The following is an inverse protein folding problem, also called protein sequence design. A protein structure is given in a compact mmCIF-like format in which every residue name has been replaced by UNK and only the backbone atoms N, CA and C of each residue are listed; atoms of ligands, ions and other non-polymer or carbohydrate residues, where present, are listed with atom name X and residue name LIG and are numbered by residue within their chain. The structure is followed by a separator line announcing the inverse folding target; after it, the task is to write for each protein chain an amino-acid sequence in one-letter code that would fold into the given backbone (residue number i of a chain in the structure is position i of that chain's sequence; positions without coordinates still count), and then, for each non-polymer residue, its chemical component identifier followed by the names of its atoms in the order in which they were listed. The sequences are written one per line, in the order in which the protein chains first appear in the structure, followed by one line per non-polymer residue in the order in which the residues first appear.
data_IF_815254953919
#
_entry.id   IF_815254953919
#
_cell.length_a   1.000
_cell.length_b   1.000
_cell.length_c   1.000
_cell.angle_alpha   90.00
_cell.angle_beta   90.00
_cell.angle_gamma   90.00
#
_symmetry.space_group_name_H-M   'P 1'
#
loop_
_entity.id
_entity.type
_entity.pdbx_description
1 polymer ?
#
# COMPACT_ATOMS: atom_id res chain seq x y z
N UNK A 1 -8.00 2.26 -22.41
CA UNK A 1 -6.90 2.35 -21.25
C UNK A 1 -7.36 3.28 -20.25
N UNK A 2 -7.86 4.10 -20.43
CA UNK A 2 -8.53 5.17 -19.42
C UNK A 2 -9.39 4.26 -18.03
N UNK A 3 -10.27 3.44 -18.15
CA UNK A 3 -10.67 3.09 -17.23
C UNK A 3 -10.59 1.85 -16.08
N UNK A 4 -9.33 1.28 -16.34
CA UNK A 4 -8.61 0.72 -15.51
C UNK A 4 -8.31 1.26 -14.25
N UNK A 5 -7.44 2.41 -14.73
CA UNK A 5 -6.58 3.47 -13.80
C UNK A 5 -7.63 3.58 -12.68
N UNK A 6 -9.10 3.71 -12.84
CA UNK A 6 -10.20 4.55 -12.05
C UNK A 6 -10.35 3.29 -11.08
N UNK A 7 -10.83 2.12 -11.42
CA UNK A 7 -10.58 0.71 -10.39
C UNK A 7 -9.50 0.42 -9.23
N UNK A 8 -8.47 0.57 -10.24
CA UNK A 8 -7.24 0.47 -9.26
C UNK A 8 -6.97 1.92 -7.79
N UNK A 9 -7.32 2.93 -8.40
CA UNK A 9 -7.18 4.10 -7.84
C UNK A 9 -8.23 3.77 -6.17
N UNK A 10 -9.06 3.59 -7.14
CA UNK A 10 -10.32 3.13 -6.10
C UNK A 10 -10.38 2.08 -4.90
N UNK A 11 -9.98 1.03 -5.54
CA UNK A 11 -9.65 -0.17 -4.43
C UNK A 11 -8.52 0.14 -3.83
N UNK A 12 -7.09 1.05 -4.14
CA UNK A 12 -5.96 1.17 -3.73
C UNK A 12 -5.76 2.31 -2.91
N UNK A 13 -6.82 3.34 -3.30
CA UNK A 13 -7.00 4.42 -2.40
C UNK A 13 -5.53 5.68 -2.93
N UNK A 14 -5.26 4.60 -3.96
CA UNK A 14 -4.25 6.19 -4.48
C UNK A 14 -4.69 7.24 -5.17
N UNK A 15 -4.57 8.85 -4.63
CA UNK A 15 -4.76 10.03 -5.02
C UNK A 15 -3.69 10.29 -5.87
N UNK A 16 -3.24 10.09 -7.11
CA UNK A 16 -2.39 10.65 -7.91
C UNK A 16 -2.78 10.17 -9.54
N UNK A 17 -1.94 10.21 -10.57
CA UNK A 17 -1.93 9.24 -11.49
C UNK A 17 -1.42 7.96 -11.25
N UNK A 18 -1.74 6.43 -11.74
CA UNK A 18 -1.33 5.66 -11.60
C UNK A 18 -0.14 5.41 -12.94
N UNK A 19 1.51 5.46 -12.39
CA UNK A 19 2.78 5.97 -13.03
C UNK A 19 3.02 4.54 -12.85
N UNK A 20 4.37 4.39 -13.43
CA UNK A 20 4.79 2.81 -13.81
C UNK A 20 4.98 2.32 -11.87
N UNK A 21 5.35 3.80 -11.27
CA UNK A 21 5.91 3.07 -9.88
C UNK A 21 5.22 2.61 -8.92
N UNK A 22 3.85 3.45 -9.18
CA UNK A 22 2.58 2.74 -8.33
C UNK A 22 2.43 1.03 -8.97
N UNK A 23 2.26 0.90 -10.30
CA UNK A 23 1.96 -0.50 -10.72
C UNK A 23 2.51 -1.82 -9.92
N UNK A 24 4.05 -1.05 -10.03
CA UNK A 24 4.95 -2.26 -9.57
C UNK A 24 5.05 -2.51 -7.86
N UNK A 25 4.46 -1.03 -7.09
CA UNK A 25 3.94 -1.00 -6.03
C UNK A 25 2.67 -1.76 -5.45
N UNK A 26 1.50 -1.51 -6.23
CA UNK A 26 0.84 -2.32 -6.34
C UNK A 26 0.75 -3.76 -6.18
N UNK A 27 1.58 -4.04 -7.65
CA UNK A 27 1.90 -5.33 -7.92
C UNK A 27 2.26 -6.00 -6.99
N UNK A 28 3.52 -5.54 -5.93
CA UNK A 28 4.03 -6.46 -4.73
C UNK A 28 3.06 -6.74 -3.81
N UNK A 29 2.52 -5.75 -3.35
CA UNK A 29 0.89 -5.66 -2.58
C UNK A 29 0.52 -6.87 -2.76
N UNK A 30 -0.52 -6.93 -4.03
CA UNK A 30 -1.15 -8.04 -4.49
C UNK A 30 -0.21 -9.21 -4.42
N UNK A 31 0.93 -9.70 -4.90
CA UNK A 31 1.18 -10.70 -4.27
C UNK A 31 1.50 -11.34 -3.44
N UNK A 32 1.84 -10.21 -2.30
CA UNK A 32 1.57 -10.39 -0.99
C UNK A 32 0.33 -11.10 -0.27
N UNK A 33 -0.85 -10.15 -0.64
CA UNK A 33 -2.02 -11.12 -0.19
C UNK A 33 -2.39 -12.23 -1.38
N UNK A 34 -1.88 -12.34 -1.99
CA UNK A 34 -2.35 -13.82 -3.17
C UNK A 34 -1.73 -15.00 -1.81
N UNK A 35 -0.21 -14.38 -1.24
CA UNK A 35 0.28 -15.54 -1.21
C UNK A 35 -0.05 -15.76 0.44
N UNK A 36 -1.13 -14.83 1.07
CA UNK A 36 -1.71 -14.87 2.65
C UNK A 36 -2.74 -15.40 2.01
N UNK A 37 -3.91 -15.21 1.27
CA UNK A 37 -4.85 -16.08 1.08
C UNK A 37 -4.63 -17.32 0.67
N UNK A 38 -3.24 -17.81 -0.19
CA UNK A 38 -3.15 -19.10 -0.75
C UNK A 38 -2.93 -19.83 0.81
N UNK A 39 -1.83 -19.38 2.16
CA UNK A 39 -2.12 -20.18 2.89
C UNK A 39 -3.28 -20.11 4.24
N UNK A 40 -3.88 -18.95 3.88
CA UNK A 40 -5.27 -19.30 4.65
C UNK A 40 -5.78 -20.54 3.92
N UNK A 41 -6.01 -20.30 2.66
CA UNK A 41 -7.37 -21.55 1.84
C UNK A 41 -6.52 -22.95 2.25
N UNK A 42 -5.25 -23.33 2.42
CA UNK A 42 -4.39 -24.24 2.56
C UNK A 42 -5.51 -24.85 4.02
N UNK A 43 -4.88 -23.72 4.67
CA UNK A 43 -5.17 -24.03 6.44
C UNK A 43 -6.90 -24.09 6.36
N UNK A 44 -7.49 -23.52 5.36
CA UNK A 44 -9.14 -24.12 5.64
C UNK A 44 -9.57 -25.09 5.32
N UNK A 45 -8.97 -25.36 4.05
CA UNK A 45 -9.50 -26.56 3.18
C UNK A 45 -9.02 -27.64 4.31
N UNK A 46 -8.07 -27.67 4.87
CA UNK A 46 -7.66 -28.92 5.73
C UNK A 46 -8.05 -28.98 7.12
N UNK A 47 -8.39 -27.72 7.52
CA UNK A 47 -9.67 -27.60 8.88
C UNK A 47 -10.33 -28.11 8.64
N UNK A 48 -11.29 -27.51 7.74
CA UNK A 48 -12.38 -28.13 7.17
C UNK A 48 -12.59 -29.60 6.81
N UNK A 49 -11.54 -29.94 6.35
CA UNK A 49 -11.63 -31.38 5.73
C UNK A 49 -11.61 -32.59 7.18
N UNK A 50 -10.77 -32.03 7.51
CA UNK A 50 -9.96 -32.59 9.41
C UNK A 50 -11.79 -32.51 9.98
N UNK A 51 -12.17 -31.33 10.33
CA UNK A 51 -13.54 -31.42 11.33
C UNK A 51 -14.58 -32.00 10.32
N UNK A 52 -14.71 -32.18 8.76
CA UNK A 52 -16.07 -33.19 8.30
C UNK A 52 -15.35 -34.98 8.57
N UNK A 53 -14.24 -35.13 8.73
CA UNK A 53 -14.09 -36.59 8.45
C UNK A 53 -14.29 -36.86 10.23
N UNK A 54 -14.50 -36.43 11.14
CA UNK A 54 -14.48 -36.28 12.54
C UNK A 54 -15.59 -37.18 12.92
N UNK A 55 -16.68 -36.74 12.39
CA UNK A 55 -17.85 -37.67 12.65
C UNK A 55 -18.45 -36.82 13.29
N UNK A 56 -18.47 -35.63 13.81
CA UNK A 56 -18.89 -34.44 15.06
C UNK A 56 -20.34 -33.47 14.48
N UNK A 57 -20.18 -34.04 12.86
CA UNK A 57 -21.29 -32.98 12.08
C UNK A 57 -22.48 -34.19 11.97
N UNK A 58 -23.55 -33.99 12.53
CA UNK A 58 -24.86 -34.35 12.45
C UNK A 58 -25.93 -33.90 11.12
N UNK A 59 -25.20 -32.46 10.56
CA UNK A 59 -26.30 -31.96 9.93
C UNK A 59 -25.22 -31.22 8.39
N UNK A 60 -25.33 -32.14 7.32
CA UNK A 60 -23.92 -31.53 6.64
C UNK A 60 -24.41 -30.28 5.94
N UNK A 61 -25.40 -29.88 5.17
CA UNK A 61 -26.07 -28.78 5.08
C UNK A 61 -25.81 -27.37 5.52
N UNK A 62 -26.07 -27.52 6.80
CA UNK A 62 -25.80 -26.59 8.14
C UNK A 62 -24.52 -26.25 7.72
N UNK A 63 -22.93 -27.07 7.98
CA UNK A 63 -21.95 -27.17 8.06
C UNK A 63 -21.49 -26.46 6.82
N UNK A 64 -21.99 -26.72 5.64
CA UNK A 64 -21.39 -26.35 4.35
C UNK A 64 -21.95 -24.82 4.17
N UNK A 65 -23.37 -24.48 4.49
CA UNK A 65 -23.16 -23.45 4.58
C UNK A 65 -22.56 -22.58 4.94
N UNK A 66 -22.58 -23.17 6.72
CA UNK A 66 -21.64 -22.19 7.77
C UNK A 66 -19.95 -21.88 7.63
N UNK A 67 -19.48 -22.56 7.10
CA UNK A 67 -17.72 -23.00 5.82
C UNK A 67 -17.97 -21.99 5.11
N UNK A 68 -18.76 -22.06 4.00
CA UNK A 68 -19.02 -21.11 2.86
C UNK A 68 -18.67 -19.68 3.53
N UNK A 69 -19.70 -19.22 4.32
CA UNK A 69 -19.96 -18.12 5.46
C UNK A 69 -18.66 -17.88 5.93
N UNK A 70 -18.04 -18.72 6.54
CA UNK A 70 -16.65 -18.46 7.31
C UNK A 70 -15.94 -18.02 6.00
N UNK A 71 -15.37 -18.69 4.87
CA UNK A 71 -14.79 -18.76 3.76
C UNK A 71 -14.63 -17.08 3.47
N UNK A 72 -15.88 -16.93 2.97
CA UNK A 72 -16.48 -15.52 2.48
C UNK A 72 -15.70 -14.69 3.35
N UNK A 73 -16.45 -14.29 4.97
CA UNK A 73 -15.83 -13.65 5.55
C UNK A 73 -14.18 -13.27 5.82
N UNK A 74 -13.43 -14.55 5.40
CA UNK A 74 -12.24 -14.72 5.69
C UNK A 74 -11.54 -13.97 4.72
N UNK A 75 -11.70 -14.39 3.39
CA UNK A 75 -11.17 -13.80 2.48
C UNK A 75 -11.70 -12.35 2.02
N UNK A 76 -13.03 -11.52 2.58
CA UNK A 76 -13.38 -10.40 2.63
C UNK A 76 -11.68 -9.36 3.73
N UNK A 77 -12.04 -10.39 4.97
CA UNK A 77 -11.17 -9.32 5.64
C UNK A 77 -9.62 -9.16 5.30
N UNK A 78 -9.11 -10.70 4.95
CA UNK A 78 -7.99 -10.83 4.48
C UNK A 78 -7.50 -9.77 3.53
N UNK A 79 -8.48 -9.39 2.39
CA UNK A 79 -8.31 -8.58 1.02
C UNK A 79 -8.09 -6.72 1.74
N UNK A 80 -9.49 -6.44 2.63
CA UNK A 80 -9.71 -5.56 3.26
C UNK A 80 -8.82 -4.99 4.35
N UNK A 81 -8.38 -5.80 5.12
CA UNK A 81 -7.50 -6.00 6.39
C UNK A 81 -6.07 -5.47 5.73
N UNK A 82 -5.41 -6.27 4.82
CA UNK A 82 -3.98 -5.63 4.29
C UNK A 82 -4.19 -4.61 3.03
N UNK A 83 -5.22 -4.55 2.63
CA UNK A 83 -4.96 -3.41 1.47
C UNK A 83 -4.83 -1.77 2.78
N UNK A 84 -6.12 -2.08 3.50
CA UNK A 84 -5.87 -0.70 4.66
C UNK A 84 -4.39 -0.45 5.08
N UNK A 85 -4.13 -1.90 6.05
CA UNK A 85 -2.75 -2.02 6.60
C UNK A 85 -1.70 -1.66 6.13
N UNK A 86 -1.40 -1.51 4.59
CA UNK A 86 -0.17 -1.78 3.81
C UNK A 86 -0.35 -0.34 3.85
N UNK A 87 -1.80 0.47 3.19
CA UNK A 87 -1.23 2.06 2.88
C UNK A 87 -1.17 2.69 3.83
N UNK A 88 -1.64 2.53 5.19
CA UNK A 88 -1.76 3.29 6.42
C UNK A 88 0.00 3.56 6.81
N UNK A 89 0.35 2.24 6.58
CA UNK A 89 2.31 2.81 7.41
C UNK A 89 2.82 3.13 5.89
N UNK A 90 2.81 3.25 4.70
CA UNK A 90 3.19 3.84 4.01
C UNK A 90 2.68 5.48 3.68
N UNK A 91 1.81 6.07 4.03
CA UNK A 91 1.43 7.22 4.19
C UNK A 91 2.31 8.27 5.18
N UNK A 92 2.42 7.51 6.20
CA UNK A 92 3.43 7.67 7.31
C UNK A 92 5.16 8.18 6.69
N UNK A 93 5.55 7.22 6.05
CA UNK A 93 6.48 7.13 5.75
C UNK A 93 7.00 8.23 4.69
N UNK A 94 6.05 8.48 3.37
CA UNK A 94 5.83 9.35 2.37
C UNK A 94 5.82 10.48 2.69
N UNK A 95 4.84 10.64 3.81
CA UNK A 95 5.00 12.03 4.36
C UNK A 95 6.10 12.85 4.90
N UNK A 96 7.02 12.14 5.54
CA UNK A 96 8.16 11.89 6.29
C UNK A 96 9.68 12.26 5.13
N UNK A 97 9.49 11.68 4.27
CA UNK A 97 10.48 11.76 3.26
C UNK A 97 10.20 12.37 2.10
N UNK A 98 8.97 12.95 2.01
CA UNK A 98 8.55 14.02 1.48
C UNK A 98 8.51 15.49 1.50
N UNK A 99 8.35 15.75 3.24
CA UNK A 99 9.21 16.68 4.03
C UNK A 99 10.67 17.30 3.93
N UNK A 100 11.33 16.14 3.99
CA UNK A 100 12.98 16.15 4.04
C UNK A 100 13.30 16.41 2.71
N UNK A 101 12.69 15.31 1.77
CA UNK A 101 13.11 16.52 0.32
C UNK A 101 12.51 18.02 0.35
N UNK A 102 11.92 18.38 0.79
CA UNK A 102 11.45 19.92 0.65
C UNK A 102 12.05 20.91 1.02
N UNK A 103 12.51 20.34 2.76
CA UNK A 103 13.57 21.20 3.38
C UNK A 103 15.02 21.08 2.28
N UNK A 104 15.50 20.38 2.12
CA UNK A 104 16.63 20.39 1.63
C UNK A 104 16.74 21.17 0.31
N UNK A 105 15.59 21.46 -0.91
CA UNK A 105 15.16 21.91 -1.18
C UNK A 105 15.44 23.41 -0.78
N UNK A 106 14.42 23.74 -0.11
CA UNK A 106 14.84 25.64 0.64
C UNK A 106 16.43 25.42 1.17
N UNK A 107 17.22 24.93 1.78
CA UNK A 107 18.18 25.06 2.19
C UNK A 107 19.14 25.33 0.82
N UNK A 108 19.10 24.35 -0.06
CA UNK A 108 20.11 24.94 -1.68
C UNK A 108 19.47 25.95 -1.87
N UNK A 109 18.73 26.16 -1.94
CA UNK A 109 17.70 27.72 -2.56
C UNK A 109 18.88 29.09 -2.10
N UNK A 110 18.52 28.64 -0.42
CA UNK A 110 19.11 29.81 0.44
C UNK A 110 20.51 29.54 0.21
N UNK A 111 21.06 28.95 0.38
CA UNK A 111 22.69 28.72 -0.22
C UNK A 111 22.94 29.59 -0.92
N UNK A 112 22.43 29.20 -2.35
CA UNK A 112 22.65 29.30 -3.51
C UNK A 112 22.45 31.45 -3.70
N UNK A 113 21.40 31.40 -3.29
CA UNK A 113 20.93 32.80 -2.80
C UNK A 113 21.91 33.68 -1.93
N UNK A 114 22.51 33.34 -0.70
CA UNK A 114 23.34 33.78 -0.23
C UNK A 114 24.87 34.07 -0.89
N UNK A 115 25.43 33.09 -1.69
CA UNK A 115 26.24 33.22 -2.23
C UNK A 115 26.43 33.91 -3.60
N UNK A 116 24.64 33.85 -4.19
CA UNK A 116 24.76 35.40 -5.21
C UNK A 116 25.17 37.16 -4.66
N UNK A 117 24.60 36.89 -3.35
CA UNK A 117 24.39 38.01 -2.56
C UNK A 117 26.10 38.33 -2.15
N UNK A 118 26.69 37.50 -1.91
CA UNK A 118 28.39 37.77 -1.78
C UNK A 118 28.87 37.85 -3.29
N UNK A 119 28.88 37.53 -3.88
CA UNK A 119 29.31 37.99 -5.16
C UNK A 119 29.03 39.54 -5.59
N UNK A 120 27.95 39.51 -5.75
CA UNK A 120 27.74 40.60 -6.26
C UNK A 120 27.86 42.42 -5.14
N UNK A 121 28.03 42.05 -3.54
CA UNK A 121 28.74 42.56 -2.99
C UNK A 121 30.50 42.94 -2.98
N UNK A 122 31.01 41.58 -3.69
CA UNK A 122 32.08 41.82 -3.78
C UNK A 122 32.82 42.72 -5.22
N UNK A 123 31.64 42.92 -6.16
CA UNK A 123 31.45 43.33 -7.27
C UNK A 123 31.82 44.85 -6.94
N UNK A 124 30.59 45.14 -6.70
CA UNK A 124 29.95 46.75 -5.74
C UNK A 124 31.67 47.24 -5.47
N UNK A 125 32.22 46.23 -4.59
CA UNK A 125 33.68 47.10 -4.14
C UNK A 125 34.58 47.27 -4.55
N UNK A 126 34.38 46.70 -5.89
CA UNK A 126 35.54 46.67 -7.02
C UNK A 126 35.12 47.67 -7.73
N UNK A 127 34.33 48.14 -7.83
CA UNK A 127 33.81 49.46 -9.01
C UNK A 127 33.70 51.16 -7.96
N UNK A 128 34.15 51.06 -7.02
CA UNK A 128 34.83 52.09 -6.13
C UNK A 128 35.87 52.21 -6.03
#
# INVERSE_FOLDING_TARGET
MKKNNTVLKWFFGVRGVVDEYAKREIGRIATKIVFILFIFELLYIGLTYFFAGSGLISNFESYFYLTLFIQFIGIVLIILGYSMLSFNRKNSISSEVANQKEKDKVISLLKKKGEFYNQVSHFRKMTK
#
